data_IF_682695329586
#
_entry.id   IF_682695329586
#
_cell.length_a   1.000
_cell.length_b   1.000
_cell.length_c   1.000
_cell.angle_alpha   90.00
_cell.angle_beta   90.00
_cell.angle_gamma   90.00
#
_symmetry.space_group_name_H-M   'P 1'
#
loop_
_entity.id
_entity.type
_entity.pdbx_description
1 polymer ?
#
# COMPACT_ATOMS: atom_id res chain seq x y z
N UNK A 1 20.88 11.54 13.27
CA UNK A 1 19.63 10.63 12.33
C UNK A 1 20.31 9.99 11.96
N UNK A 2 20.80 10.29 10.37
CA UNK A 2 20.88 9.11 9.48
C UNK A 2 22.01 8.35 9.23
N UNK A 3 23.20 9.08 10.37
CA UNK A 3 24.47 8.44 10.30
C UNK A 3 24.29 7.43 11.15
N UNK A 4 23.24 7.38 12.14
CA UNK A 4 22.76 6.46 12.96
C UNK A 4 22.12 4.91 12.04
N UNK A 5 21.10 5.34 11.63
CA UNK A 5 19.95 4.64 10.44
C UNK A 5 20.22 4.53 9.35
N UNK A 6 20.88 5.15 8.98
CA UNK A 6 21.27 4.83 7.14
C UNK A 6 20.56 5.56 6.34
N UNK A 7 21.26 6.23 5.35
CA UNK A 7 20.47 7.30 4.29
C UNK A 7 19.13 6.35 3.59
N UNK A 8 18.47 7.12 3.15
CA UNK A 8 17.40 6.60 1.94
C UNK A 8 17.74 5.68 0.94
N UNK A 9 16.81 4.77 0.72
CA UNK A 9 17.71 3.42 -0.21
C UNK A 9 16.89 4.21 -1.62
N UNK A 10 18.21 4.01 -1.99
CA UNK A 10 18.56 4.64 -3.86
C UNK A 10 17.64 4.17 -4.73
N UNK A 11 17.15 2.92 -4.43
CA UNK A 11 15.91 2.11 -5.10
C UNK A 11 14.37 2.32 -5.39
N UNK A 12 14.37 3.04 -4.05
CA UNK A 12 12.73 3.69 -4.39
C UNK A 12 13.25 5.36 -4.87
N UNK A 13 12.34 5.87 -6.07
CA UNK A 13 12.75 7.12 -6.78
C UNK A 13 11.55 8.18 -5.89
N UNK A 14 10.42 7.51 -5.27
CA UNK A 14 9.34 8.18 -4.70
C UNK A 14 8.62 8.15 -3.59
N UNK A 15 9.03 7.06 -2.92
CA UNK A 15 8.93 6.39 -1.65
C UNK A 15 9.86 6.10 -0.45
N UNK A 16 10.82 6.52 -0.80
CA UNK A 16 12.47 6.23 -0.30
C UNK A 16 12.40 6.30 1.35
N UNK A 17 11.38 7.75 1.55
CA UNK A 17 11.33 8.29 2.96
C UNK A 17 9.66 6.92 3.62
N UNK A 18 9.02 6.88 3.01
CA UNK A 18 8.08 5.47 3.43
C UNK A 18 8.78 4.65 3.48
N UNK A 19 9.98 3.69 3.05
CA UNK A 19 10.73 2.53 3.10
C UNK A 19 11.40 2.82 4.36
N UNK A 20 11.97 4.17 4.55
CA UNK A 20 12.86 4.08 5.87
C UNK A 20 11.40 4.45 6.70
N UNK A 21 10.61 4.99 7.01
CA UNK A 21 9.40 4.86 8.02
C UNK A 21 9.35 3.20 7.88
N UNK A 22 9.24 2.28 7.37
CA UNK A 22 9.14 0.77 7.62
C UNK A 22 9.89 0.40 8.34
N UNK A 23 11.26 0.86 7.70
CA UNK A 23 12.36 0.08 9.17
C UNK A 23 12.33 0.95 10.36
N UNK A 24 12.30 1.61 10.15
CA UNK A 24 12.50 2.29 12.13
C UNK A 24 11.46 1.79 12.78
N UNK A 25 9.97 1.57 12.07
CA UNK A 25 9.54 1.13 12.69
C UNK A 25 9.57 -0.75 13.47
N UNK A 26 10.10 -1.17 12.31
CA UNK A 26 11.01 -2.71 12.66
C UNK A 26 11.63 -2.59 13.94
N UNK A 27 12.57 -1.27 13.83
CA UNK A 27 13.23 -1.07 14.77
C UNK A 27 13.00 -0.68 15.96
N UNK A 28 11.72 -0.50 16.39
CA UNK A 28 11.07 -0.41 17.31
C UNK A 28 11.16 1.46 17.89
N UNK A 29 11.64 2.05 17.05
CA UNK A 29 11.15 3.65 16.70
C UNK A 29 9.96 4.16 17.38
N UNK A 30 9.66 4.83 18.09
CA UNK A 30 8.44 5.38 17.97
C UNK A 30 8.53 6.48 17.07
N UNK A 31 7.22 6.16 16.44
CA UNK A 31 6.60 7.51 15.60
C UNK A 31 5.81 8.76 16.25
N UNK A 32 6.27 9.46 16.52
CA UNK A 32 5.81 10.48 17.52
C UNK A 32 4.91 11.51 16.30
N UNK A 33 3.75 11.80 17.15
CA UNK A 33 2.67 12.64 16.25
C UNK A 33 3.35 14.15 15.51
N UNK A 34 3.16 14.73 14.30
CA UNK A 34 3.77 15.58 14.23
C UNK A 34 2.09 16.23 14.31
N UNK A 35 1.28 17.75 14.98
CA UNK A 35 1.01 18.39 14.60
C UNK A 35 1.22 20.18 13.86
N UNK A 36 1.09 19.48 12.89
CA UNK A 36 1.54 20.20 11.53
C UNK A 36 0.38 20.07 9.83
N UNK A 37 0.48 20.69 9.56
CA UNK A 37 -0.59 21.41 8.24
C UNK A 37 0.66 20.57 7.14
N UNK A 38 0.07 19.78 7.12
CA UNK A 38 0.46 18.65 5.82
C UNK A 38 -0.38 18.32 4.51
N UNK A 39 0.12 18.30 3.20
CA UNK A 39 -0.38 18.33 2.02
C UNK A 39 -0.29 16.70 1.84
N UNK A 40 -1.78 15.81 2.28
CA UNK A 40 -1.56 14.83 1.49
C UNK A 40 -1.81 14.52 -0.04
N UNK A 41 -0.80 14.26 -0.31
CA UNK A 41 -0.59 13.32 -2.00
C UNK A 41 -1.75 12.46 -2.05
N UNK A 42 -2.39 12.30 -2.79
CA UNK A 42 -3.46 10.97 -2.96
C UNK A 42 -3.19 10.39 -4.46
N UNK A 43 -3.61 9.71 -4.46
CA UNK A 43 -3.20 8.33 -5.97
C UNK A 43 -4.66 9.04 -6.62
N UNK A 44 -5.26 9.04 -7.74
CA UNK A 44 -6.39 8.99 -8.16
C UNK A 44 -7.27 9.89 -7.88
N UNK A 45 -7.06 10.80 -6.80
CA UNK A 45 -7.67 11.92 -6.62
C UNK A 45 -7.43 13.14 -5.97
N UNK A 46 -6.21 13.10 -5.29
CA UNK A 46 -5.17 14.43 -5.63
C UNK A 46 -5.00 15.17 -6.66
N UNK A 47 -5.12 16.83 -6.72
CA UNK A 47 -5.02 17.68 -7.99
C UNK A 47 -4.28 17.34 -8.93
N UNK A 48 -2.61 17.02 -8.33
CA UNK A 48 -1.87 16.36 -9.29
C UNK A 48 -1.80 14.90 -9.74
N UNK A 49 -2.64 13.94 -9.42
CA UNK A 49 -2.85 12.63 -9.65
C UNK A 49 -3.96 11.74 -10.32
N UNK A 50 -5.04 13.02 -10.68
CA UNK A 50 -6.37 12.69 -11.08
C UNK A 50 -6.64 11.65 -12.20
N UNK A 51 -5.63 12.34 -13.06
CA UNK A 51 -6.17 11.46 -14.54
C UNK A 51 -4.74 10.14 -14.96
N UNK A 52 -3.74 10.31 -14.68
CA UNK A 52 -2.89 8.74 -14.68
C UNK A 52 -1.94 8.33 -13.38
N UNK A 53 -2.01 7.14 -13.39
CA UNK A 53 -1.12 6.22 -12.45
C UNK A 53 0.47 6.74 -13.22
N UNK A 54 1.20 7.27 -12.08
CA UNK A 54 2.70 7.51 -12.19
C UNK A 54 3.30 6.10 -12.07
N UNK A 55 3.77 5.78 -13.27
CA UNK A 55 4.60 4.47 -13.24
C UNK A 55 5.97 4.18 -12.16
N UNK A 56 6.38 5.14 -11.82
CA UNK A 56 7.61 5.19 -10.92
C UNK A 56 7.04 4.69 -9.56
N UNK A 57 6.03 5.32 -9.28
CA UNK A 57 5.05 5.43 -8.09
C UNK A 57 4.49 3.80 -8.09
N UNK A 58 4.04 3.58 -8.97
CA UNK A 58 3.80 1.93 -9.18
C UNK A 58 4.92 1.07 -8.37
N UNK A 59 6.06 1.10 -9.28
CA UNK A 59 7.13 0.48 -9.12
C UNK A 59 7.63 0.81 -7.58
N UNK A 60 7.49 1.53 -7.22
CA UNK A 60 8.13 1.98 -5.90
C UNK A 60 7.05 0.72 -4.82
N UNK A 61 5.71 1.15 -4.58
CA UNK A 61 4.72 0.76 -4.11
C UNK A 61 4.81 -0.61 -3.93
N UNK A 62 5.23 -1.16 -4.96
CA UNK A 62 5.47 -2.86 -5.57
C UNK A 62 6.79 -3.36 -4.53
N UNK A 63 7.70 -2.28 -4.53
CA UNK A 63 8.86 -2.62 -3.96
C UNK A 63 8.54 -2.68 -2.42
N UNK A 64 7.90 -1.60 -1.26
CA UNK A 64 7.82 -1.82 -0.81
C UNK A 64 7.25 -2.76 -0.16
N UNK A 65 6.03 -3.45 -0.50
CA UNK A 65 5.02 -4.74 -0.10
C UNK A 65 6.62 -5.96 -0.57
N UNK A 66 6.94 -5.54 -1.26
CA UNK A 66 7.88 -7.16 -1.43
C UNK A 66 8.97 -6.80 -0.24
N UNK A 67 9.72 -5.88 -0.37
CA UNK A 67 10.73 -5.78 0.73
C UNK A 67 10.51 -5.32 1.91
N UNK A 68 9.94 -4.23 2.20
CA UNK A 68 9.30 -3.93 3.81
C UNK A 68 7.96 -4.59 4.27
N UNK A 69 7.02 -5.18 3.53
CA UNK A 69 5.71 -5.59 4.01
C UNK A 69 5.86 -7.01 4.31
N UNK A 70 6.13 -7.69 2.94
CA UNK A 70 5.88 -9.52 2.97
C UNK A 70 6.75 -10.01 3.43
N UNK A 71 8.27 -9.73 3.21
CA UNK A 71 9.67 -9.76 3.60
C UNK A 71 9.55 -10.05 5.17
N UNK A 72 8.34 -9.15 5.86
CA UNK A 72 8.59 -9.13 7.60
C UNK A 72 7.38 -9.19 8.08
N UNK A 73 6.96 -10.20 7.02
CA UNK A 73 4.89 -10.44 7.45
C UNK A 73 5.46 -11.17 8.62
N UNK A 74 5.71 -12.06 9.67
CA UNK A 74 6.02 -12.07 10.86
C UNK A 74 5.54 -10.91 12.39
N UNK A 75 6.59 -10.13 11.70
CA UNK A 75 5.90 -8.94 12.07
C UNK A 75 3.94 -8.16 12.32
N UNK A 76 3.18 -8.79 11.51
CA UNK A 76 2.05 -8.45 11.36
C UNK A 76 1.04 -9.11 12.30
N UNK A 77 0.19 -8.60 12.27
CA UNK A 77 -0.92 -9.29 12.72
C UNK A 77 -1.76 -9.90 12.06
N UNK A 78 -2.32 -10.78 12.01
CA UNK A 78 -2.84 -11.94 11.15
C UNK A 78 -3.85 -11.07 10.00
N UNK A 79 -4.57 -10.55 10.94
CA UNK A 79 -5.36 -9.35 10.26
C UNK A 79 -5.08 -8.11 9.20
N UNK A 80 -4.03 -7.66 9.01
CA UNK A 80 -2.77 -6.97 8.91
C UNK A 80 -2.38 -7.56 7.77
N UNK A 81 -1.78 -8.70 8.37
CA UNK A 81 -0.98 -9.37 6.86
C UNK A 81 -2.08 -9.83 5.77
N UNK A 82 -3.05 -10.31 6.16
CA UNK A 82 -4.21 -10.47 5.41
C UNK A 82 -5.11 -9.65 4.56
N UNK A 83 -5.11 -8.07 5.14
CA UNK A 83 -5.70 -7.28 4.24
C UNK A 83 -4.28 -6.55 2.81
N UNK A 84 -3.04 -6.79 3.42
CA UNK A 84 -1.71 -6.89 2.69
C UNK A 84 -1.81 -7.51 1.70
N UNK A 85 -1.85 -8.58 1.74
CA UNK A 85 -1.92 -9.97 0.69
C UNK A 85 -3.08 -9.56 -0.23
N UNK A 86 -4.35 -9.23 0.25
CA UNK A 86 -5.34 -9.02 -1.01
C UNK A 86 -4.79 -8.01 -1.31
N UNK A 87 -4.48 -6.51 -1.51
CA UNK A 87 -4.30 -5.71 -1.83
C UNK A 87 -3.24 -5.97 -2.98
N UNK A 88 -2.02 -6.58 -1.91
CA UNK A 88 -0.98 -6.98 -3.01
C UNK A 88 -1.32 -8.11 -4.23
N UNK A 89 -1.71 -8.81 -4.00
CA UNK A 89 -2.17 -9.93 -4.95
C UNK A 89 -3.63 -9.23 -5.96
N UNK A 90 -4.43 -8.68 -5.79
CA UNK A 90 -5.19 -8.09 -6.29
C UNK A 90 -4.97 -6.70 -7.16
N UNK A 91 -3.63 -6.16 -6.91
CA UNK A 91 -3.19 -4.92 -7.39
C UNK A 91 -2.19 -5.25 -8.75
N UNK A 92 -1.34 -6.43 -8.07
CA UNK A 92 -0.13 -6.76 -9.16
C UNK A 92 0.21 -7.86 -9.27
N UNK A 93 -0.70 -9.44 -9.08
CA UNK A 93 -0.51 -10.31 -9.68
C UNK A 93 -2.00 -11.35 -10.42
N UNK A 94 -3.01 -10.66 -9.36
CA UNK A 94 -4.51 -10.91 -10.39
C UNK A 94 -4.66 -10.91 -11.80
N UNK A 95 -4.21 -10.19 -12.32
CA UNK A 95 -3.94 -10.40 -13.70
C UNK A 95 -3.95 -11.49 -14.41
N UNK A 96 -2.63 -11.93 -14.16
CA UNK A 96 -1.52 -13.02 -13.91
C UNK A 96 -2.23 -14.72 -13.60
N UNK A 97 -3.52 -14.36 -12.96
CA UNK A 97 -3.79 -15.64 -12.47
C UNK A 97 -4.92 -15.80 -13.50
N UNK A 98 -4.88 -17.68 -13.65
CA UNK A 98 -5.75 -19.06 -14.10
C UNK A 98 -7.34 -18.21 -14.05
N UNK A 99 -8.26 -18.14 -15.11
CA UNK A 99 -9.61 -18.29 -14.54
C UNK A 99 -9.56 -18.72 -13.27
N UNK A 100 -9.40 -20.03 -12.71
CA UNK A 100 -9.57 -20.90 -11.71
C UNK A 100 -9.14 -19.97 -10.20
N UNK A 101 -7.78 -19.61 -10.64
CA UNK A 101 -7.34 -19.22 -9.47
C UNK A 101 -7.69 -17.66 -8.87
N UNK A 102 -8.67 -17.19 -10.24
CA UNK A 102 -8.91 -15.59 -9.99
C UNK A 102 -10.34 -15.68 -9.26
N UNK A 103 -11.71 -17.19 -9.58
CA UNK A 103 -12.49 -17.42 -8.64
C UNK A 103 -12.09 -17.43 -7.76
N UNK A 104 -10.84 -18.30 -7.39
CA UNK A 104 -11.00 -19.11 -5.86
C UNK A 104 -10.10 -17.60 -5.07
N UNK A 105 -9.58 -16.82 -5.46
CA UNK A 105 -9.28 -15.37 -4.81
C UNK A 105 -10.12 -14.58 -4.36
N UNK A 106 -11.08 -14.55 -5.19
CA UNK A 106 -12.60 -13.43 -5.09
C UNK A 106 -13.23 -14.12 -3.65
N UNK A 107 -13.43 -15.16 -4.10
CA UNK A 107 -13.99 -16.39 -2.97
C UNK A 107 -13.52 -16.07 -1.49
N UNK A 108 -12.07 -16.41 -1.71
CA UNK A 108 -11.32 -16.63 -0.14
C UNK A 108 -11.35 -15.05 0.56
N UNK A 109 -11.78 -13.75 -0.39
CA UNK A 109 -11.51 -12.58 -0.12
C UNK A 109 -12.60 -11.52 -0.52
N UNK A 110 -13.87 -12.11 -0.67
CA UNK A 110 -15.81 -12.10 -0.61
C UNK A 110 -15.49 -10.63 0.46
N UNK A 111 -15.19 -10.75 1.48
CA UNK A 111 -15.48 -9.93 2.31
C UNK A 111 -15.03 -8.65 1.94
N UNK A 112 -13.56 -8.34 1.89
CA UNK A 112 -12.59 -7.14 1.32
C UNK A 112 -13.14 -6.47 0.13
N UNK A 113 -13.60 -7.32 -1.24
CA UNK A 113 -14.36 -7.31 -2.26
C UNK A 113 -15.66 -6.05 -1.79
N UNK A 114 -16.51 -6.76 -0.98
CA UNK A 114 -17.91 -6.70 -0.49
C UNK A 114 -17.87 -5.15 0.07
N UNK A 115 -16.80 -4.68 1.03
CA UNK A 115 -16.11 -3.30 1.47
C UNK A 115 -15.90 -2.35 0.35
N UNK A 116 -15.12 -3.13 -0.72
CA UNK A 116 -14.50 -1.94 -1.92
C UNK A 116 -15.61 -1.60 -2.38
N UNK A 117 -16.69 -2.72 -2.76
CA UNK A 117 -17.95 -2.58 -3.75
C UNK A 117 -18.79 -1.57 -2.60
N UNK A 118 -19.07 -1.65 -1.65
CA UNK A 118 -20.23 -0.78 -1.01
C UNK A 118 -19.20 0.68 -0.78
N UNK A 119 -17.68 0.65 -0.73
CA UNK A 119 -17.35 2.37 -0.64
C UNK A 119 -17.15 3.26 -2.01
N UNK A 120 -17.49 2.14 -3.07
CA UNK A 120 -17.41 2.91 -4.62
C UNK A 120 -19.03 3.24 -4.56
N UNK A 121 -19.97 2.61 -4.35
CA UNK A 121 -21.46 2.85 -4.27
C UNK A 121 -21.87 4.02 -3.58
N UNK A 122 -21.17 3.92 -2.47
CA UNK A 122 -21.10 5.37 -1.14
C UNK A 122 -20.87 6.48 -1.57
N UNK A 123 -19.69 6.36 -2.75
CA UNK A 123 -18.97 7.51 -3.13
C UNK A 123 -19.48 8.01 -4.40
N UNK A 124 -20.72 7.20 -5.38
CA UNK A 124 -21.10 7.67 -6.84
C UNK A 124 -22.19 8.43 -5.96
N UNK A 125 -22.78 7.74 -4.83
CA UNK A 125 -24.57 8.41 -4.20
C UNK A 125 -24.08 9.54 -3.66
N UNK A 126 -22.94 10.16 -3.00
CA UNK A 126 -22.34 11.62 -2.86
C UNK A 126 -21.92 12.17 -3.74
N UNK A 127 -22.15 11.87 -4.69
CA UNK A 127 -21.48 12.73 -5.97
C UNK A 127 -22.63 12.92 -6.68
N UNK A 128 -23.70 12.64 -6.86
CA UNK A 128 -25.23 12.85 -6.97
C UNK A 128 -25.74 14.21 -6.29
#
# INVERSE_FOLDING_TARGET
FFDLNGYLDEEYILSDGAALWYKLIRENYDIDYCDIVSVRYRTGSGISTQKKKNPRMEKDLKLLYEKEILKYKKMLSKKTLKKCMFTYCRRYQFENYTFVNKIEFIIKNFNFYFVLIFKILKNKLLTL
#
